data_IF_044842814553
#
_entry.id   IF_044842814553
#
_cell.length_a   1.000
_cell.length_b   1.000
_cell.length_c   1.000
_cell.angle_alpha   90.00
_cell.angle_beta   90.00
_cell.angle_gamma   90.00
#
_symmetry.space_group_name_H-M   'P 1'
#
loop_
_entity.id
_entity.type
_entity.pdbx_description
1 polymer ?
#
# COMPACT_ATOMS: atom_id res chain seq x y z
N UNK A 1 16.30 14.02 4.14
CA UNK A 1 15.26 13.73 3.86
C UNK A 1 14.50 12.60 3.68
N UNK A 2 13.49 12.70 3.76
CA UNK A 2 12.82 11.21 4.50
C UNK A 2 11.11 10.89 3.50
N UNK A 3 11.20 10.08 2.33
CA UNK A 3 9.97 10.00 1.69
C UNK A 3 9.36 8.85 2.59
N UNK A 4 7.90 9.29 2.87
CA UNK A 4 7.25 7.81 3.86
C UNK A 4 5.95 8.01 3.14
N UNK A 5 5.03 6.81 3.17
CA UNK A 5 3.91 6.65 2.52
C UNK A 5 2.80 6.33 3.79
N UNK A 6 1.79 6.85 4.08
CA UNK A 6 0.98 6.76 4.66
C UNK A 6 -1.01 6.53 4.16
N UNK A 7 -1.09 5.56 4.87
CA UNK A 7 -2.82 4.91 4.50
C UNK A 7 -3.66 6.23 4.79
N UNK A 8 -4.87 6.20 4.19
CA UNK A 8 -5.80 7.50 4.61
C UNK A 8 -6.43 7.04 5.48
N UNK A 9 -6.44 7.89 6.34
CA UNK A 9 -7.26 7.27 7.43
C UNK A 9 -8.38 6.67 7.77
N UNK A 10 -9.47 7.28 6.61
CA UNK A 10 -10.65 6.83 6.37
C UNK A 10 -10.70 5.48 5.60
N UNK A 11 -9.60 5.24 4.99
CA UNK A 11 -10.01 3.65 4.15
C UNK A 11 -9.84 2.55 5.59
N UNK A 12 -10.30 1.06 4.96
CA UNK A 12 -11.04 0.55 5.58
C UNK A 12 -10.61 -0.74 4.90
N UNK A 13 -10.04 -1.78 5.46
CA UNK A 13 -9.42 -2.79 4.77
C UNK A 13 -10.42 -4.17 4.67
N UNK A 14 -10.67 -5.03 3.79
CA UNK A 14 -10.74 -6.38 4.49
C UNK A 14 -10.85 -7.32 3.76
N UNK A 15 -9.97 -8.67 4.23
CA UNK A 15 -9.92 -9.63 3.41
C UNK A 15 -10.58 -10.94 3.09
N UNK A 16 -10.95 -11.21 1.54
CA UNK A 16 -11.38 -12.07 0.98
C UNK A 16 -10.47 -12.97 0.10
N UNK A 17 -10.79 -13.96 0.65
CA UNK A 17 -9.81 -15.68 0.00
C UNK A 17 -8.61 -15.04 -0.97
N UNK A 18 -7.63 -14.41 -0.44
CA UNK A 18 -6.31 -14.17 -1.34
C UNK A 18 -6.20 -12.85 -1.57
N UNK A 19 -7.91 -12.24 -1.50
CA UNK A 19 -8.10 -10.23 -2.54
C UNK A 19 -8.50 -9.85 -1.39
N UNK A 20 -8.45 -8.50 -1.41
CA UNK A 20 -8.66 -7.59 -0.29
C UNK A 20 -9.91 -6.96 -1.14
N UNK A 21 -10.39 -6.03 -0.39
CA UNK A 21 -11.05 -4.94 -0.35
C UNK A 21 -10.90 -3.58 0.24
N UNK A 22 -10.58 -2.12 0.04
CA UNK A 22 -10.36 -1.34 0.44
C UNK A 22 -11.91 -0.72 0.19
N UNK A 23 -12.59 -0.10 1.41
CA UNK A 23 -13.50 1.21 0.74
C UNK A 23 -13.08 2.66 2.14
N UNK A 24 -12.93 3.50 0.82
CA UNK A 24 -12.79 4.51 1.47
C UNK A 24 -13.93 5.32 2.07
N UNK A 25 -13.90 5.75 3.10
CA UNK A 25 -15.19 6.13 3.72
C UNK A 25 -15.43 7.51 3.45
N UNK A 26 -14.47 8.19 3.31
CA UNK A 26 -14.53 9.56 2.48
C UNK A 26 -15.36 9.79 1.45
N UNK A 27 -15.08 8.75 0.30
CA UNK A 27 -15.57 8.98 -0.71
C UNK A 27 -16.53 8.29 -1.29
N UNK A 28 -16.89 7.45 -0.31
CA UNK A 28 -17.69 6.39 -0.04
C UNK A 28 -17.49 5.24 -1.42
N UNK A 29 -16.31 5.05 -1.82
CA UNK A 29 -15.78 4.24 -3.10
C UNK A 29 -14.85 2.93 -2.76
N UNK A 30 -14.93 2.18 -3.24
CA UNK A 30 -14.55 0.77 -2.51
C UNK A 30 -13.59 0.07 -4.32
N UNK A 31 -12.54 0.16 -3.75
CA UNK A 31 -11.46 -0.84 -4.61
C UNK A 31 -10.77 -2.14 -4.44
N UNK A 32 -11.15 -2.87 -5.41
CA UNK A 32 -10.41 -4.26 -5.42
C UNK A 32 -8.87 -4.34 -4.98
N UNK A 33 -8.43 -4.94 -4.14
CA UNK A 33 -6.78 -4.51 -4.39
C UNK A 33 -6.18 -6.64 -4.21
N UNK A 34 -4.97 -6.58 -5.20
CA UNK A 34 -4.08 -7.91 -5.60
C UNK A 34 -4.09 -8.16 -3.39
N UNK A 35 -3.65 -9.21 -3.17
CA UNK A 35 -3.29 -10.11 -2.23
C UNK A 35 -1.36 -9.43 -1.82
N UNK A 36 -0.69 -8.67 -2.79
CA UNK A 36 0.37 -8.07 -2.34
C UNK A 36 0.06 -6.22 -1.84
N UNK A 37 -0.96 -6.31 -2.68
CA UNK A 37 -1.48 -4.87 -2.45
C UNK A 37 -2.34 -4.46 -1.29
N UNK A 38 -2.98 -5.80 -0.55
CA UNK A 38 -3.67 -5.50 1.03
C UNK A 38 -2.49 -5.56 1.66
N UNK A 39 -1.27 -6.16 1.59
CA UNK A 39 -0.17 -6.62 2.32
C UNK A 39 0.18 -5.42 2.34
N UNK A 40 0.37 -4.27 1.45
CA UNK A 40 1.00 -3.10 1.30
C UNK A 40 0.26 -2.12 2.20
N UNK A 41 -1.08 -2.32 2.21
CA UNK A 41 -1.95 -1.74 2.81
C UNK A 41 -2.38 -2.02 4.43
N UNK A 42 -2.13 -2.82 4.45
CA UNK A 42 -1.77 -3.29 6.22
C UNK A 42 -0.61 -2.81 6.63
N UNK A 43 0.50 -3.09 6.02
CA UNK A 43 1.79 -2.76 6.81
C UNK A 43 1.67 -1.03 6.43
N UNK A 44 1.10 0.22 6.01
CA UNK A 44 1.00 1.36 6.13
C UNK A 44 -0.05 1.83 7.24
N UNK A 45 -0.53 0.93 7.98
CA UNK A 45 -0.82 1.70 9.39
C UNK A 45 -0.60 2.92 9.82
N UNK A 46 0.75 2.52 9.42
CA UNK A 46 1.85 3.37 10.47
C UNK A 46 2.46 3.97 8.95
N UNK A 47 3.05 5.02 9.09
CA UNK A 47 4.28 5.53 8.06
C UNK A 47 5.12 4.96 7.24
N UNK A 48 5.39 4.55 6.12
CA UNK A 48 6.67 3.31 6.13
C UNK A 48 7.35 3.91 4.75
N UNK A 49 8.27 3.71 4.68
CA UNK A 49 9.30 4.20 3.77
C UNK A 49 9.13 3.07 2.29
N UNK A 50 9.56 3.33 0.89
CA UNK A 50 9.78 2.83 -0.07
C UNK A 50 10.45 0.98 0.39
N UNK A 51 11.81 1.28 0.90
CA UNK A 51 12.75 0.23 1.12
C UNK A 51 11.77 -0.52 2.28
N UNK A 52 11.02 0.07 3.05
CA UNK A 52 10.34 -1.04 4.69
C UNK A 52 8.78 -1.54 3.86
N UNK A 53 8.40 -0.92 2.87
CA UNK A 53 7.31 -1.86 1.56
C UNK A 53 7.77 -2.76 1.04
N UNK A 54 8.79 -2.54 0.41
CA UNK A 54 9.53 -3.62 -0.81
C UNK A 54 9.63 -4.49 0.42
N UNK A 55 10.26 -4.43 1.37
CA UNK A 55 11.02 -5.65 2.41
C UNK A 55 9.27 -6.59 2.99
N UNK A 56 8.79 -5.66 2.97
CA UNK A 56 7.08 -6.55 2.80
C UNK A 56 6.97 -7.35 2.36
N UNK A 57 7.33 -7.25 1.11
CA UNK A 57 6.90 -7.77 0.11
C UNK A 57 8.02 -9.33 -0.16
N UNK A 58 9.40 -9.02 0.08
CA UNK A 58 9.76 -9.63 0.09
C UNK A 58 9.89 -10.89 0.80
N UNK A 59 9.56 -10.32 1.99
CA UNK A 59 9.19 -11.42 3.17
C UNK A 59 8.30 -12.51 3.38
N UNK A 60 7.22 -12.34 2.25
CA UNK A 60 6.46 -12.62 2.19
C UNK A 60 6.51 -13.62 1.10
N UNK A 61 6.95 -13.30 -0.20
CA UNK A 61 6.73 -13.62 -1.10
C UNK A 61 8.23 -14.04 -2.06
N UNK A 62 8.34 -15.01 -3.07
CA UNK A 62 9.53 -15.95 -3.33
C UNK A 62 9.85 -14.86 -4.87
N UNK A 63 10.10 -13.42 -4.47
CA UNK A 63 10.48 -12.73 -5.51
C UNK A 63 11.85 -11.58 -5.66
N UNK A 64 12.20 -11.25 -6.66
CA UNK A 64 13.63 -10.63 -6.89
C UNK A 64 13.16 -8.96 -6.51
N UNK A 65 14.31 -8.34 -5.84
CA UNK A 65 13.92 -7.19 -5.08
C UNK A 65 13.79 -6.47 -6.75
N UNK A 66 14.03 -6.35 -7.63
CA UNK A 66 13.33 -5.53 -9.12
C UNK A 66 11.77 -5.71 -8.79
N UNK A 67 11.81 -6.84 -8.93
CA UNK A 67 9.76 -6.96 -8.83
C UNK A 67 9.36 -6.82 -7.68
N UNK A 68 10.31 -6.58 -6.73
CA UNK A 68 9.17 -6.34 -5.28
C UNK A 68 9.35 -4.72 -5.16
N UNK A 69 10.22 -3.90 -6.11
CA UNK A 69 10.31 -2.82 -5.68
C UNK A 69 9.19 -2.21 -7.08
N UNK A 70 9.63 -2.97 -8.12
CA UNK A 70 8.87 -2.57 -9.15
C UNK A 70 7.06 -2.40 -9.15
N UNK A 71 6.72 -3.22 -8.39
CA UNK A 71 5.32 -3.25 -7.81
C UNK A 71 5.29 -3.04 -7.00
N UNK A 72 5.86 -2.49 -5.56
CA UNK A 72 5.41 -1.63 -4.74
C UNK A 72 5.05 -0.14 -5.41
N UNK A 73 6.25 0.30 -6.22
CA UNK A 73 5.89 1.63 -6.82
C UNK A 73 4.70 1.73 -7.65
N UNK A 74 4.49 0.85 -8.53
CA UNK A 74 2.59 0.72 -9.07
C UNK A 74 1.96 0.89 -8.44
N UNK A 75 2.17 0.33 -7.20
CA UNK A 75 1.05 0.10 -5.91
C UNK A 75 0.55 1.51 -5.16
N UNK A 76 1.68 2.46 -4.85
CA UNK A 76 2.16 3.57 -4.63
C UNK A 76 1.58 4.74 -5.38
N UNK A 77 1.84 4.44 -6.69
CA UNK A 77 1.47 5.36 -7.48
C UNK A 77 0.03 5.50 -8.15
N UNK A 78 -0.78 4.24 -8.02
CA UNK A 78 -1.88 4.17 -7.93
C UNK A 78 -2.93 4.95 -7.21
N UNK A 79 -2.54 4.19 -5.96
CA UNK A 79 -3.00 4.19 -4.10
C UNK A 79 -2.79 5.83 -4.30
N UNK A 80 -2.29 6.77 -4.64
CA UNK A 80 -1.86 8.79 -4.35
C UNK A 80 -3.04 8.83 -5.53
N UNK A 81 -2.82 8.17 -6.38
CA UNK A 81 -3.95 8.56 -7.44
C UNK A 81 -5.97 8.75 -7.25
N UNK A 82 -5.76 7.52 -6.42
CA UNK A 82 -6.96 6.98 -5.76
C UNK A 82 -7.12 7.32 -4.91
N UNK A 83 -6.58 8.26 -4.08
CA UNK A 83 -6.48 8.32 -2.77
C UNK A 83 -6.55 7.58 -1.77
N UNK A 84 -6.47 6.38 -1.88
CA UNK A 84 -5.70 5.33 -0.67
C UNK A 84 -4.78 5.56 -0.10
N UNK A 85 -3.95 6.56 -0.19
CA UNK A 85 -2.61 6.62 0.36
C UNK A 85 -2.42 8.26 -0.09
N UNK A 86 -1.48 8.77 0.77
CA UNK A 86 -0.80 9.72 0.85
C UNK A 86 0.92 9.89 0.99
N UNK A 87 1.96 10.83 0.70
CA UNK A 87 2.97 10.66 0.58
C UNK A 87 3.16 11.89 1.70
N UNK A 88 4.01 11.78 2.71
CA UNK A 88 4.88 12.72 3.79
C UNK A 88 6.04 12.52 3.84
N UNK A 89 6.72 13.77 3.79
CA UNK A 89 8.29 13.85 3.64
C UNK A 89 8.66 14.90 4.83
N UNK A 90 9.79 13.96 5.25
CA UNK A 90 10.05 14.34 6.40
C UNK A 90 11.61 15.63 6.08
N UNK A 91 11.47 17.07 6.25
CA UNK A 91 12.43 17.68 6.39
C UNK A 91 14.05 17.25 6.56
#
# INVERSE_FOLDING_TARGET
MTTRYARHPELRLTALDGEGVALHLGTRRYYSVSESGLDLLQALETPRTLDELVAVLMAKYDVTTELATSTTREFLDHGRRTGMLSVEEDA
#
